data_IF_507572921780
#
_entry.id   IF_507572921780
#
_cell.length_a   1.000
_cell.length_b   1.000
_cell.length_c   1.000
_cell.angle_alpha   90.00
_cell.angle_beta   90.00
_cell.angle_gamma   90.00
#
_symmetry.space_group_name_H-M   'P 1'
#
loop_
_entity.id
_entity.type
_entity.pdbx_description
1 polymer ?
#
# COMPACT_ATOMS: atom_id res chain seq x y z
N UNK A 1 44.42 42.07 12.76
CA UNK A 1 43.28 41.00 13.62
C UNK A 1 42.11 41.68 12.42
N UNK A 2 41.61 40.95 11.70
CA UNK A 2 40.62 41.28 10.75
C UNK A 2 40.65 39.81 9.56
N UNK A 3 40.29 38.65 9.98
CA UNK A 3 40.21 37.88 9.42
C UNK A 3 39.33 36.46 9.44
N UNK A 4 39.11 36.38 10.71
CA UNK A 4 38.77 35.33 11.80
C UNK A 4 37.20 35.07 11.73
N UNK A 5 36.38 36.19 10.93
CA UNK A 5 34.81 35.97 11.22
C UNK A 5 33.81 36.02 10.11
N UNK A 6 34.63 35.75 8.90
CA UNK A 6 33.94 35.19 7.67
C UNK A 6 33.47 34.05 7.00
N UNK A 7 34.26 32.89 7.79
CA UNK A 7 33.64 31.65 7.79
C UNK A 7 32.34 31.04 8.95
N UNK A 8 31.85 31.58 9.61
CA UNK A 8 30.84 30.57 10.04
C UNK A 8 29.63 30.47 9.66
N UNK A 9 28.87 31.73 8.64
CA UNK A 9 27.68 32.04 7.77
C UNK A 9 27.44 30.49 6.74
N UNK A 10 28.81 30.53 6.15
CA UNK A 10 28.67 29.65 4.83
C UNK A 10 27.93 27.79 5.17
N UNK A 11 27.44 27.55 6.58
CA UNK A 11 27.13 25.76 6.80
C UNK A 11 26.38 25.55 6.97
N UNK A 12 25.10 26.80 6.49
CA UNK A 12 23.32 26.30 6.83
C UNK A 12 22.73 26.41 5.80
N UNK A 13 22.98 26.18 4.41
CA UNK A 13 22.36 25.96 3.43
C UNK A 13 21.97 24.51 2.73
N UNK A 14 22.35 23.54 3.41
CA UNK A 14 21.84 22.54 2.62
C UNK A 14 20.60 21.74 3.31
N UNK A 15 19.74 22.25 3.88
CA UNK A 15 18.82 21.71 4.01
C UNK A 15 17.62 21.28 2.82
N UNK A 16 18.12 20.45 2.12
CA UNK A 16 17.36 19.72 1.03
C UNK A 16 16.29 19.89 1.24
N UNK A 17 15.03 20.89 0.32
CA UNK A 17 13.57 21.01 0.18
C UNK A 17 13.14 19.50 0.13
N UNK A 18 12.63 18.78 0.97
CA UNK A 18 11.60 17.38 1.21
C UNK A 18 10.46 18.07 0.02
N UNK A 19 10.36 16.37 -0.19
CA UNK A 19 9.16 16.93 -1.73
C UNK A 19 7.68 17.06 -0.08
N UNK A 20 6.33 17.09 -0.74
CA UNK A 20 5.85 17.61 -0.09
C UNK A 20 5.20 15.88 0.72
N UNK A 21 5.09 14.91 -0.15
CA UNK A 21 5.26 13.50 -0.15
C UNK A 21 6.33 13.08 1.50
N UNK A 22 7.33 13.63 1.86
CA UNK A 22 8.46 12.77 2.68
C UNK A 22 8.11 14.22 4.02
N UNK A 23 7.60 15.24 3.48
CA UNK A 23 6.61 16.08 4.48
C UNK A 23 5.69 15.42 5.64
N UNK A 24 4.78 15.11 4.65
CA UNK A 24 3.37 14.24 5.22
C UNK A 24 3.86 13.01 5.62
N UNK A 25 4.84 11.93 5.22
CA UNK A 25 5.25 10.90 6.34
C UNK A 25 5.84 11.42 7.37
N UNK A 26 7.02 12.52 7.75
CA UNK A 26 7.38 12.63 8.57
C UNK A 26 6.33 13.20 9.63
N UNK A 27 5.31 14.51 9.17
CA UNK A 27 4.91 14.66 10.16
C UNK A 27 3.69 13.51 10.49
N UNK A 28 2.91 12.44 10.11
CA UNK A 28 2.38 11.31 10.39
C UNK A 28 3.37 10.92 11.38
N UNK A 29 4.44 10.26 11.18
CA UNK A 29 5.85 9.41 12.10
C UNK A 29 5.96 10.23 13.12
N UNK A 30 6.18 11.36 13.03
CA UNK A 30 6.39 12.27 14.76
C UNK A 30 5.40 12.68 15.14
N UNK A 31 3.90 11.93 15.33
CA UNK A 31 2.66 11.66 16.43
C UNK A 31 3.37 10.81 16.90
N UNK A 32 4.28 9.72 16.37
CA UNK A 32 4.15 8.00 17.25
C UNK A 32 2.86 7.56 17.70
N UNK A 33 1.88 7.86 16.60
CA UNK A 33 0.92 6.85 16.60
C UNK A 33 0.78 5.68 15.65
N UNK A 34 0.20 4.49 16.57
CA UNK A 34 0.03 3.33 15.78
C UNK A 34 -1.23 2.94 15.30
N UNK A 35 -1.14 2.44 14.06
CA UNK A 35 -2.58 2.51 13.47
C UNK A 35 -2.32 1.33 12.57
N UNK A 36 -2.24 -0.14 13.25
CA UNK A 36 -2.53 -1.32 12.49
C UNK A 36 -3.45 -1.91 11.90
N UNK A 37 -4.48 -1.51 12.21
CA UNK A 37 -5.89 -2.27 11.55
C UNK A 37 -5.89 -1.99 9.55
N UNK A 38 -6.11 -2.90 8.52
CA UNK A 38 -5.89 -3.09 7.33
C UNK A 38 -7.33 -3.05 7.07
N UNK A 39 -7.91 -3.89 6.06
CA UNK A 39 -8.81 -4.54 5.89
C UNK A 39 -9.58 -6.00 6.56
N UNK A 40 -11.05 -6.34 6.66
CA UNK A 40 -11.40 -7.35 6.89
C UNK A 40 -10.85 -7.97 8.45
N UNK A 41 -10.61 -7.25 9.15
CA UNK A 41 -9.79 -7.72 10.12
C UNK A 41 -8.56 -8.57 11.08
N UNK A 42 -7.90 -7.97 9.33
CA UNK A 42 -6.25 -8.06 9.19
C UNK A 42 -6.00 -6.68 9.70
N UNK A 43 -4.64 -7.39 10.19
CA UNK A 43 -3.46 -5.96 11.04
C UNK A 43 -1.67 -5.81 10.29
N UNK A 44 -1.07 -4.98 10.43
CA UNK A 44 -0.18 -4.81 10.71
C UNK A 44 0.38 -6.08 11.95
N UNK A 45 1.37 -6.49 11.99
CA UNK A 45 2.10 -7.39 12.68
C UNK A 45 0.95 -8.58 12.77
N UNK A 46 0.22 -8.89 12.12
CA UNK A 46 -0.19 -10.51 12.07
C UNK A 46 0.81 -11.36 11.64
N UNK A 47 1.21 -12.39 12.38
CA UNK A 47 1.82 -13.65 11.99
C UNK A 47 1.45 -14.20 10.49
N UNK A 48 2.16 -15.12 10.00
CA UNK A 48 1.82 -15.99 8.91
C UNK A 48 0.61 -16.86 9.33
N UNK A 49 0.81 -17.57 10.92
CA UNK A 49 -0.15 -18.47 11.11
C UNK A 49 -1.24 -17.97 11.27
N UNK A 50 -1.22 -16.47 12.09
CA UNK A 50 -2.58 -16.16 12.23
C UNK A 50 -3.06 -15.45 11.11
N UNK A 51 -2.40 -15.06 10.24
CA UNK A 51 -3.62 -14.44 8.55
C UNK A 51 -3.91 -16.20 8.15
N UNK A 52 -3.12 -16.89 8.00
CA UNK A 52 -3.74 -18.57 7.22
C UNK A 52 -5.12 -19.22 8.39
N UNK A 53 -4.97 -18.60 9.42
CA UNK A 53 -5.88 -19.51 10.38
C UNK A 53 -7.18 -18.12 9.75
N UNK A 54 -6.92 -17.10 9.50
CA UNK A 54 -7.88 -15.83 9.76
C UNK A 54 -8.69 -16.12 8.18
N UNK A 55 -8.17 -16.53 7.67
CA UNK A 55 -8.10 -16.50 6.29
C UNK A 55 -8.86 -17.82 6.05
N UNK A 56 -8.75 -19.02 6.49
CA UNK A 56 -9.37 -20.51 6.84
C UNK A 56 -10.57 -19.99 7.22
N UNK A 57 -10.83 -19.62 8.69
CA UNK A 57 -12.36 -19.23 9.20
C UNK A 57 -13.11 -18.27 8.32
N UNK A 58 -12.50 -17.53 7.98
CA UNK A 58 -13.42 -16.36 6.37
C UNK A 58 -13.99 -17.58 5.30
N UNK A 59 -12.56 -18.13 5.17
CA UNK A 59 -13.14 -18.98 3.91
C UNK A 59 -14.38 -20.38 3.89
N UNK A 60 -14.37 -20.77 5.58
CA UNK A 60 -15.13 -21.33 6.12
C UNK A 60 -17.01 -20.99 5.96
N UNK A 61 -16.63 -19.27 6.22
CA UNK A 61 -18.02 -18.78 6.05
C UNK A 61 -18.35 -18.17 5.10
N UNK A 62 -17.50 -18.75 3.79
CA UNK A 62 -17.97 -18.39 2.16
C UNK A 62 -17.29 -16.43 2.02
N UNK A 63 -16.60 -16.45 2.84
CA UNK A 63 -16.54 -14.82 2.76
C UNK A 63 -15.21 -14.82 1.67
N UNK A 64 -14.03 -15.43 1.73
CA UNK A 64 -13.14 -15.87 1.54
C UNK A 64 -13.06 -17.24 0.74
N UNK A 65 -12.36 -16.67 -0.91
CA UNK A 65 -12.05 -17.69 -1.49
C UNK A 65 -10.61 -18.03 -2.19
N UNK A 66 -10.28 -18.96 -2.36
CA UNK A 66 -8.91 -19.40 -2.92
C UNK A 66 -8.63 -18.66 -4.39
N UNK A 67 -7.74 -17.49 -4.48
CA UNK A 67 -8.04 -17.10 -5.92
C UNK A 67 -6.85 -17.99 -6.63
N UNK A 68 -7.23 -18.32 -8.26
CA UNK A 68 -6.30 -18.99 -8.67
C UNK A 68 -5.41 -18.35 -9.57
N UNK A 69 -4.73 -16.94 -8.90
CA UNK A 69 -4.01 -16.00 -9.26
C UNK A 69 -3.06 -16.29 -7.79
N UNK A 70 -1.48 -16.71 -8.21
CA UNK A 70 -1.08 -16.82 -7.16
C UNK A 70 -1.01 -16.83 -5.41
N UNK A 71 -2.22 -18.41 -5.63
CA UNK A 71 -2.17 -18.37 -3.91
C UNK A 71 -2.39 -16.61 -3.50
N UNK A 72 -3.17 -16.34 -3.47
CA UNK A 72 -4.20 -14.66 -3.48
C UNK A 72 -5.47 -15.22 -2.49
N UNK A 73 -5.61 -14.31 -1.77
CA UNK A 73 -6.81 -14.39 -1.10
C UNK A 73 -7.75 -13.39 -2.27
N UNK A 74 -9.39 -13.83 -2.17
CA UNK A 74 -10.07 -13.60 -3.08
C UNK A 74 -11.28 -12.93 -2.66
N UNK A 75 -11.78 -11.66 -2.03
CA UNK A 75 -13.08 -11.05 -1.47
C UNK A 75 -13.64 -10.32 -3.05
N UNK A 76 -15.54 -10.80 -2.58
CA UNK A 76 -15.98 -10.10 -3.43
C UNK A 76 -16.66 -8.60 -2.75
N UNK A 77 -15.94 -7.58 -3.44
CA UNK A 77 -16.11 -6.19 -2.81
C UNK A 77 -17.52 -5.45 -4.15
N UNK A 78 -18.49 -6.28 -4.56
CA UNK A 78 -19.52 -6.06 -5.25
C UNK A 78 -20.53 -4.61 -4.79
N UNK A 79 -20.69 -5.01 -3.41
CA UNK A 79 -21.22 -3.96 -3.08
C UNK A 79 -20.50 -2.71 -2.58
N UNK A 80 -19.22 -2.26 -2.89
CA UNK A 80 -18.71 -1.06 -2.63
C UNK A 80 -18.45 -0.61 -4.02
N UNK A 81 -18.62 -1.28 -5.06
CA UNK A 81 -18.57 -0.87 -7.02
C UNK A 81 -19.61 -1.07 -7.66
N UNK A 82 -19.65 0.44 -8.58
CA UNK A 82 -20.46 0.49 -9.56
C UNK A 82 -20.74 -1.15 -10.70
N UNK A 83 -20.08 -1.58 -10.64
CA UNK A 83 -20.15 -2.39 -11.37
C UNK A 83 -19.58 -4.08 -10.52
N UNK A 84 -20.03 -4.98 -10.66
CA UNK A 84 -19.29 -6.51 -9.59
C UNK A 84 -17.78 -6.45 -9.56
N UNK A 85 -17.07 -7.03 -8.69
CA UNK A 85 -15.76 -7.02 -8.58
C UNK A 85 -14.98 -7.86 -7.86
N UNK A 86 -13.75 -7.74 -7.60
CA UNK A 86 -13.21 -8.80 -6.64
C UNK A 86 -11.67 -7.88 -6.14
N UNK A 87 -11.59 -8.42 -5.10
CA UNK A 87 -10.40 -7.77 -4.44
C UNK A 87 -9.44 -9.03 -3.98
N UNK A 88 -8.00 -8.94 -4.71
CA UNK A 88 -7.36 -10.36 -4.58
C UNK A 88 -5.95 -9.58 -3.63
N UNK A 89 -5.68 -10.61 -2.71
CA UNK A 89 -4.58 -10.08 -1.61
C UNK A 89 -3.68 -10.89 -1.19
N UNK A 90 -2.37 -10.55 -0.85
CA UNK A 90 -2.07 -11.41 -0.38
C UNK A 90 -0.60 -10.73 0.23
N UNK A 91 -0.01 -10.78 1.40
CA UNK A 91 0.49 -10.22 2.64
C UNK A 91 1.89 -10.62 1.97
N UNK A 92 3.07 -9.60 2.57
CA UNK A 92 4.49 -9.16 2.54
C UNK A 92 4.60 -9.51 4.21
N UNK A 93 5.94 -10.64 4.78
CA UNK A 93 6.15 -10.87 5.89
C UNK A 93 7.21 -10.30 6.24
N UNK A 94 7.65 -9.68 6.95
CA UNK A 94 8.95 -9.82 7.57
C UNK A 94 8.86 -9.81 9.05
N UNK A 95 10.03 -10.30 9.35
CA UNK A 95 10.33 -11.32 11.12
C UNK A 95 8.70 -12.18 11.27
N UNK A 96 8.43 -12.62 10.22
CA UNK A 96 7.22 -13.33 10.69
C UNK A 96 5.94 -12.79 10.13
N UNK A 97 5.79 -11.20 10.29
CA UNK A 97 4.83 -10.76 10.67
C UNK A 97 4.63 -9.20 9.45
N UNK A 98 3.19 -9.62 8.92
CA UNK A 98 3.01 -8.26 8.06
C UNK A 98 3.12 -6.89 8.01
N UNK A 99 3.73 -6.58 7.38
CA UNK A 99 4.47 -5.23 7.32
C UNK A 99 3.71 -4.37 6.09
N UNK A 100 3.24 -5.21 4.91
CA UNK A 100 3.15 -5.17 3.59
C UNK A 100 1.78 -5.76 3.33
N UNK A 101 0.76 -5.06 2.79
CA UNK A 101 -0.96 -5.76 2.00
C UNK A 101 -1.12 -5.18 0.65
N UNK A 102 -0.55 -5.80 -0.30
CA UNK A 102 -0.60 -5.72 -2.14
C UNK A 102 -2.00 -5.65 -1.90
N UNK A 103 -3.34 -5.67 -2.44
CA UNK A 103 -4.28 -5.23 -3.25
C UNK A 103 -4.45 -5.09 -4.78
N UNK A 104 -5.09 -6.09 -5.33
CA UNK A 104 -5.71 -5.69 -6.41
C UNK A 104 -6.87 -5.95 -6.58
N UNK A 105 -7.58 -4.99 -7.79
CA UNK A 105 -8.87 -4.67 -7.37
C UNK A 105 -9.11 -4.69 -8.91
N UNK A 106 -9.94 -6.09 -9.43
CA UNK A 106 -10.76 -5.70 -10.90
C UNK A 106 -12.03 -6.04 -11.10
N UNK A 107 -12.85 -5.95 -12.35
CA UNK A 107 -14.59 -6.08 -12.57
C UNK A 107 -14.28 -6.98 -12.35
N UNK A 108 -15.84 -8.25 -12.78
CA UNK A 108 -16.37 -9.26 -13.00
C UNK A 108 -16.70 -8.50 -14.50
N UNK A 109 -15.92 -8.71 -14.99
CA UNK A 109 -16.46 -7.88 -16.93
C UNK A 109 -15.60 -7.73 -17.63
N UNK A 110 -15.06 -7.71 -18.99
CA UNK A 110 -14.66 -7.82 -20.16
C UNK A 110 -14.31 -6.23 -20.10
N UNK A 111 -12.43 -5.97 -19.87
CA UNK A 111 -11.99 -4.96 -20.47
C UNK A 111 -12.60 -4.09 -21.92
N UNK A 112 -13.08 -4.22 -22.72
CA UNK A 112 -13.68 -3.68 -23.74
C UNK A 112 -14.67 -3.38 -23.91
N UNK A 113 -15.74 -3.23 -22.38
CA UNK A 113 -16.76 -2.09 -22.05
C UNK A 113 -16.28 -0.85 -21.15
N UNK A 114 -16.29 0.15 -21.79
CA UNK A 114 -16.02 1.78 -21.11
C UNK A 114 -16.10 1.60 -19.68
N UNK A 115 -17.66 1.28 -19.45
CA UNK A 115 -17.65 1.33 -17.93
C UNK A 115 -17.00 -0.09 -16.73
N UNK A 116 -16.32 -1.00 -17.70
CA UNK A 116 -15.37 -1.82 -16.71
C UNK A 116 -14.27 -1.08 -17.01
N UNK A 117 -13.65 0.24 -17.41
CA UNK A 117 -12.31 0.76 -17.36
C UNK A 117 -11.59 1.19 -15.97
N UNK A 118 -10.48 0.71 -16.11
CA UNK A 118 -9.75 0.62 -14.45
C UNK A 118 -9.81 2.03 -14.20
N UNK A 119 -9.97 3.04 -14.96
CA UNK A 119 -10.24 4.29 -14.62
C UNK A 119 -11.59 4.87 -13.93
N UNK A 120 -12.45 3.80 -14.54
CA UNK A 120 -14.08 3.55 -13.56
C UNK A 120 -13.59 3.40 -12.56
N UNK A 121 -13.09 2.24 -12.23
CA UNK A 121 -12.91 1.44 -11.07
C UNK A 121 -11.83 2.17 -9.69
N UNK A 122 -10.98 3.29 -10.63
CA UNK A 122 -10.14 3.62 -9.24
C UNK A 122 -10.48 4.62 -8.77
N UNK A 123 -12.29 5.56 -9.33
CA UNK A 123 -13.07 6.52 -8.91
C UNK A 123 -13.58 5.63 -7.59
N UNK A 124 -14.17 4.00 -7.89
CA UNK A 124 -14.84 3.71 -7.01
C UNK A 124 -13.79 2.93 -5.87
N UNK A 125 -12.96 2.67 -6.23
CA UNK A 125 -11.67 2.56 -5.07
C UNK A 125 -11.36 3.18 -4.62
N UNK A 126 -11.33 4.52 -4.89
CA UNK A 126 -10.87 5.92 -3.95
C UNK A 126 -11.59 6.27 -3.40
N UNK A 127 -13.19 6.25 -3.70
CA UNK A 127 -14.05 6.36 -2.96
C UNK A 127 -14.19 5.61 -1.34
N UNK A 128 -14.39 4.43 -1.56
CA UNK A 128 -14.36 3.19 -0.84
C UNK A 128 -13.43 2.99 0.32
N UNK A 129 -12.13 3.13 -0.31
CA UNK A 129 -11.27 3.31 0.41
C UNK A 129 -10.78 4.90 1.50
N UNK A 130 -11.23 6.16 0.88
CA UNK A 130 -11.73 7.07 1.52
C UNK A 130 -13.00 6.73 2.81
N UNK A 131 -13.91 6.27 2.62
CA UNK A 131 -15.08 5.92 3.59
C UNK A 131 -14.65 5.26 4.53
N UNK A 132 -13.44 4.44 4.86
CA UNK A 132 -13.19 3.26 5.55
C UNK A 132 -11.95 4.69 6.36
N UNK A 133 -10.42 4.83 5.34
CA UNK A 133 -9.49 5.53 6.46
C UNK A 133 -9.60 7.14 6.20
N UNK A 134 -10.20 7.80 5.68
CA UNK A 134 -10.71 9.32 5.35
C UNK A 134 -9.76 9.97 3.74
N UNK A 135 -9.81 11.08 3.99
CA UNK A 135 -9.03 11.48 2.90
C UNK A 135 -7.78 11.12 2.28
N UNK A 136 -7.58 11.06 0.65
CA UNK A 136 -6.08 10.93 0.10
C UNK A 136 -6.02 12.01 -0.92
N UNK A 137 -4.40 12.30 -0.78
CA UNK A 137 -3.65 13.31 -1.39
C UNK A 137 -3.30 12.64 -2.43
N UNK A 138 -3.58 13.22 -3.38
CA UNK A 138 -3.24 13.17 -5.02
C UNK A 138 -1.43 13.55 -5.28
N UNK A 139 -0.85 12.49 -5.69
CA UNK A 139 0.46 12.86 -6.32
C UNK A 139 0.44 12.02 -7.52
N UNK A 140 1.75 13.57 -8.25
CA UNK A 140 1.99 12.87 -10.00
C UNK A 140 3.20 11.84 -9.74
N UNK A 141 3.28 10.76 -10.50
CA UNK A 141 4.58 9.81 -10.67
C UNK A 141 4.91 9.23 -11.69
N UNK A 142 6.18 9.79 -12.23
CA UNK A 142 6.84 9.58 -13.75
C UNK A 142 6.14 8.19 -14.81
N UNK A 143 6.42 6.91 -13.72
CA UNK A 143 5.72 5.71 -14.51
C UNK A 143 4.44 5.54 -14.03
N UNK A 144 3.88 5.69 -12.73
CA UNK A 144 2.69 5.22 -12.41
C UNK A 144 1.67 5.98 -12.64
N UNK A 145 2.01 7.41 -13.51
CA UNK A 145 0.83 8.38 -13.03
C UNK A 145 0.39 8.92 -12.13
N UNK A 146 -0.76 9.46 -11.82
CA UNK A 146 -1.40 9.77 -10.57
C UNK A 146 -1.62 8.39 -9.67
N UNK A 147 -1.03 8.80 -7.98
CA UNK A 147 -0.79 8.04 -7.40
C UNK A 147 -1.70 8.95 -6.23
N UNK A 148 -2.71 8.07 -5.36
CA UNK A 148 -3.40 8.77 -4.23
C UNK A 148 -2.92 8.25 -2.95
N UNK A 149 -2.73 8.86 -1.44
CA UNK A 149 -1.81 8.55 -0.81
C UNK A 149 -2.85 8.86 0.32
N UNK A 150 -3.27 8.12 1.36
CA UNK A 150 -3.51 8.40 2.85
C UNK A 150 -2.10 8.19 3.47
N UNK A 151 -2.02 8.91 4.49
CA UNK A 151 -1.15 8.57 5.80
C UNK A 151 -1.70 8.72 7.08
N UNK A 152 -1.77 7.77 7.96
CA UNK A 152 -2.17 8.58 9.04
C UNK A 152 -1.71 6.97 10.18
N UNK A 153 -0.44 7.91 10.87
CA UNK A 153 0.27 7.35 11.87
C UNK A 153 1.32 6.19 11.00
N UNK A 154 1.90 5.27 11.09
CA UNK A 154 2.85 4.62 10.66
C UNK A 154 1.96 3.65 9.30
N UNK A 155 0.74 3.65 9.46
CA UNK A 155 -0.12 2.93 8.07
C UNK A 155 0.22 4.06 6.82
N UNK A 156 0.44 3.63 5.80
CA UNK A 156 0.42 4.57 5.01
C UNK A 156 -0.36 3.35 4.01
N UNK A 157 -1.32 4.12 2.89
CA UNK A 157 -2.21 3.24 1.95
C UNK A 157 -1.68 4.28 0.17
N UNK A 158 -1.25 3.21 -0.55
CA UNK A 158 -1.20 3.94 -2.08
C UNK A 158 -1.94 3.03 -2.51
N UNK A 159 -2.75 4.06 -3.92
CA UNK A 159 -3.90 3.44 -4.70
C UNK A 159 -3.25 4.07 -5.91
N UNK A 160 -3.17 3.18 -7.39
CA UNK A 160 -2.02 3.61 -8.52
C UNK A 160 -2.96 2.73 -9.44
N UNK A 161 -2.93 3.27 -10.43
CA UNK A 161 -3.16 1.95 -11.92
C UNK A 161 -2.02 1.18 -12.11
N UNK A 162 -2.31 -0.11 -12.32
CA UNK A 162 -1.16 -0.68 -12.94
C UNK A 162 -1.44 -1.22 -14.30
N UNK A 163 -0.74 -0.31 -15.19
CA UNK A 163 -1.15 -0.36 -16.72
C UNK A 163 -1.09 -1.32 -17.30
N UNK A 164 0.09 -2.38 -16.91
CA UNK A 164 0.46 -3.39 -17.57
C UNK A 164 -0.21 -4.01 -17.64
N UNK A 165 -1.21 -4.25 -16.66
CA UNK A 165 -2.09 -5.31 -15.93
C UNK A 165 -4.01 -4.70 -16.29
N UNK A 166 -3.80 -3.79 -16.60
CA UNK A 166 -5.09 -2.73 -16.06
C UNK A 166 -5.77 -3.38 -14.93
N UNK A 167 -5.52 -3.11 -13.95
CA UNK A 167 -5.60 -3.15 -12.83
C UNK A 167 -5.34 -2.23 -11.96
N UNK A 168 -6.54 -1.78 -10.63
CA UNK A 168 -6.45 -1.33 -9.79
C UNK A 168 -5.45 -1.99 -8.74
N UNK A 169 -4.06 -1.20 -8.33
CA UNK A 169 -3.98 -1.78 -7.08
C UNK A 169 -3.44 -0.66 -5.87
N UNK A 170 -3.76 -1.49 -4.56
CA UNK A 170 -3.85 -0.76 -3.27
C UNK A 170 -2.52 -1.56 -2.39
N UNK A 171 -1.83 -1.21 -1.82
CA UNK A 171 -0.49 -1.15 -1.00
C UNK A 171 -0.71 -0.67 0.30
N UNK A 172 -0.78 -1.39 1.20
CA UNK A 172 -1.02 -0.68 2.80
C UNK A 172 0.61 -0.82 2.96
N UNK A 173 0.92 -0.28 4.02
CA UNK A 173 2.62 -0.63 4.67
C UNK A 173 2.48 0.02 6.00
N UNK A 174 3.33 -1.05 7.24
CA UNK A 174 4.16 -0.22 7.74
C UNK A 174 5.34 1.09 7.70
N UNK A 175 5.07 2.13 7.95
CA UNK A 175 5.98 3.00 8.06
C UNK A 175 6.98 2.88 9.25
N UNK A 176 6.53 2.28 10.09
CA UNK A 176 7.31 1.91 10.86
C UNK A 176 8.75 0.88 10.79
N UNK A 177 8.45 -0.34 10.42
CA UNK A 177 9.47 -1.16 9.56
C UNK A 177 10.51 -0.42 8.36
N UNK A 178 11.69 -0.45 9.06
CA UNK A 178 13.06 -0.19 8.07
C UNK A 178 13.17 -0.77 6.76
N UNK A 179 13.02 -0.01 5.97
CA UNK A 179 12.68 -0.51 4.66
C UNK A 179 14.39 -1.36 3.93
N UNK A 180 15.11 -0.38 4.25
CA UNK A 180 16.50 -0.92 4.06
C UNK A 180 16.73 -2.73 5.02
N UNK A 181 16.40 -2.74 6.24
CA UNK A 181 16.17 -4.24 6.80
C UNK A 181 15.23 -5.05 5.68
N UNK A 182 14.20 -4.66 5.36
CA UNK A 182 13.61 -5.60 4.64
C UNK A 182 14.48 -5.76 3.65
N UNK A 183 14.63 -4.88 2.75
CA UNK A 183 15.48 -5.16 1.60
C UNK A 183 16.67 -6.39 1.57
N UNK A 184 17.52 -6.09 2.84
CA UNK A 184 18.40 -6.89 3.11
C UNK A 184 18.60 -8.19 3.74
N UNK A 185 17.50 -8.11 4.59
CA UNK A 185 16.54 -9.23 4.31
C UNK A 185 16.11 -10.35 3.25
N UNK A 186 15.31 -9.53 2.47
CA UNK A 186 14.85 -10.59 1.57
C UNK A 186 15.80 -11.02 0.34
N UNK A 187 17.00 -10.11 0.41
CA UNK A 187 18.20 -10.49 -1.00
C UNK A 187 18.51 -11.87 -1.33
N UNK A 188 19.08 -12.46 0.34
CA UNK A 188 19.58 -13.64 -0.44
C UNK A 188 18.02 -14.65 -1.00
N UNK A 189 16.79 -14.60 -0.48
CA UNK A 189 15.86 -15.28 -1.17
C UNK A 189 15.83 -15.24 -2.80
N UNK A 190 16.07 -13.65 -3.22
CA UNK A 190 16.66 -12.60 -4.66
C UNK A 190 17.07 -13.83 -5.34
N UNK A 191 18.18 -13.84 -4.72
CA UNK A 191 19.55 -14.37 -5.31
C UNK A 191 19.54 -15.78 -5.36
N UNK A 192 18.73 -16.56 -4.72
CA UNK A 192 18.36 -18.13 -5.16
C UNK A 192 17.69 -18.35 -5.79
N UNK A 193 16.71 -17.20 -6.55
CA UNK A 193 15.56 -17.41 -8.28
C UNK A 193 16.43 -17.16 -9.40
N UNK A 194 18.05 -17.04 -9.45
CA UNK A 194 18.43 -16.43 -10.76
C UNK A 194 19.55 -17.61 -10.79
N UNK A 195 18.82 -19.10 -10.60
CA UNK A 195 19.79 -20.19 -10.78
C UNK A 195 18.94 -21.00 -11.24
#
# INVERSE_FOLDING_TARGET
MKFAFFCVISMLALAGCKSEYEQMVDREMAKGIRQDSIFLGMTFGMTRDEFYKHCWDMNSKGLFLNSPLNNSVEYDISKYLRHPGKAHFYPTFFEDKIYEMPVMFMYDGFAWQPSYSSDTMMVDVLKMLTSWYGEFKEFSHPDKGNIYVNINGNRQIRLYKDKINDVIKSVFTDLSIDKEKVRLALQPSLDTLKH
#
